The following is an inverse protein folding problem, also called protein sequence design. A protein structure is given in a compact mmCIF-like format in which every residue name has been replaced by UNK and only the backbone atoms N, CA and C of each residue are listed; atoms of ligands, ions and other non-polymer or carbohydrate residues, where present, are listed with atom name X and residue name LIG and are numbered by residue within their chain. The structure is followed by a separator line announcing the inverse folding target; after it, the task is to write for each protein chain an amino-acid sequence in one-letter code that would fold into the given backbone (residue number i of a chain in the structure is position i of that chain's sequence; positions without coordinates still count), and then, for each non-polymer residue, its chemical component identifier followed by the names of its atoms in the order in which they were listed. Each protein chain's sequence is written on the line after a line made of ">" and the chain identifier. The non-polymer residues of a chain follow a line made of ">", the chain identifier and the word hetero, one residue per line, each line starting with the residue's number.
data_IF_926320875575
#
_entry.id   IF_926320875575
#
_cell.length_a   1.000
_cell.length_b   1.000
_cell.length_c   1.000
_cell.angle_alpha   90.00
_cell.angle_beta   90.00
_cell.angle_gamma   90.00
#
_symmetry.space_group_name_H-M   'P 1'
#
loop_
_entity.id
_entity.type
_entity.pdbx_description
1 polymer ?
#
# COMPACT_ATOMS: atom_id res chain seq x y z
N UNK A 1 -16.90 12.71 -3.15
CA UNK A 1 -16.11 12.36 -4.22
C UNK A 1 -15.13 13.72 -3.57
N UNK A 2 -15.82 15.40 -3.93
CA UNK A 2 -14.80 15.91 -2.97
C UNK A 2 -14.27 15.98 -1.13
N UNK A 3 -14.96 15.84 -0.66
CA UNK A 3 -14.78 15.46 0.66
C UNK A 3 -13.73 14.25 0.78
N UNK A 4 -13.54 13.19 -0.33
CA UNK A 4 -12.70 12.07 -0.08
C UNK A 4 -11.06 12.96 -0.38
N UNK A 5 -10.82 13.15 -1.95
CA UNK A 5 -9.92 14.13 -2.05
C UNK A 5 -9.44 15.19 -1.05
N UNK A 6 -10.52 16.00 -0.69
CA UNK A 6 -10.05 17.41 0.02
C UNK A 6 -8.78 16.67 1.40
N UNK A 7 -10.07 15.61 1.99
CA UNK A 7 -8.96 15.14 3.24
C UNK A 7 -7.82 14.29 3.07
N UNK A 8 -7.94 13.37 1.92
CA UNK A 8 -6.44 12.99 1.35
C UNK A 8 -5.48 13.44 0.95
N UNK A 9 -5.77 15.01 0.36
CA UNK A 9 -4.58 15.65 0.33
C UNK A 9 -4.23 16.54 1.69
N UNK A 10 -5.28 16.89 2.51
CA UNK A 10 -4.32 17.17 3.69
C UNK A 10 -3.93 16.27 4.99
N UNK A 11 -4.31 15.45 4.58
CA UNK A 11 -3.46 13.99 5.27
C UNK A 11 -2.16 13.98 5.01
N UNK A 12 -2.31 13.84 3.49
CA UNK A 12 -1.02 13.35 2.38
C UNK A 12 0.22 14.60 2.66
N UNK A 13 -0.24 15.79 3.00
CA UNK A 13 0.34 17.33 3.03
C UNK A 13 1.38 16.99 4.47
N UNK A 14 0.46 17.12 5.38
CA UNK A 14 0.89 16.49 6.93
C UNK A 14 1.78 15.31 6.63
N UNK A 15 1.88 14.22 5.93
CA UNK A 15 2.81 13.19 6.30
C UNK A 15 4.05 14.10 5.10
N UNK A 16 4.12 14.74 4.52
CA UNK A 16 4.74 15.23 3.17
C UNK A 16 5.96 16.22 3.87
N UNK A 17 5.23 17.02 5.08
CA UNK A 17 6.47 17.80 6.03
C UNK A 17 7.56 17.10 6.80
N UNK A 18 7.20 15.80 7.00
CA UNK A 18 7.86 15.43 7.77
C UNK A 18 9.07 14.11 7.25
N UNK A 19 8.97 14.23 5.76
CA UNK A 19 10.30 13.61 4.78
C UNK A 19 10.00 12.58 4.82
N UNK A 20 11.29 12.08 3.91
CA UNK A 20 11.90 10.96 3.46
C UNK A 20 11.44 9.72 2.77
N UNK A 21 10.67 10.33 1.81
CA UNK A 21 10.57 9.78 0.51
C UNK A 21 11.92 9.59 -0.39
N UNK A 22 12.22 8.43 -0.79
CA UNK A 22 13.23 8.57 -1.75
C UNK A 22 12.52 7.51 -3.36
N UNK A 23 12.08 7.89 -4.02
CA UNK A 23 11.79 7.54 -4.96
C UNK A 23 10.20 7.29 -5.92
N UNK A 24 9.59 7.83 -4.77
CA UNK A 24 8.05 7.70 -5.01
C UNK A 24 7.35 8.95 -4.41
N UNK A 25 6.49 9.21 -4.42
CA UNK A 25 5.62 10.78 -4.07
C UNK A 25 4.88 10.68 -3.14
N UNK A 26 3.95 11.14 -2.30
CA UNK A 26 2.53 11.29 -1.68
C UNK A 26 1.75 12.16 -2.58
N UNK A 27 0.48 11.76 -2.77
CA UNK A 27 -0.82 12.13 -3.62
C UNK A 27 -1.08 13.57 -2.95
N UNK A 28 -0.62 14.70 -3.10
CA UNK A 28 -1.15 15.86 -2.49
C UNK A 28 -1.92 17.22 -3.27
N UNK A 29 -1.88 16.60 -4.51
CA UNK A 29 -2.91 17.50 -5.46
C UNK A 29 -3.70 16.81 -6.32
N UNK A 30 -4.83 17.44 -6.49
CA UNK A 30 -6.08 16.78 -6.88
C UNK A 30 -5.93 15.97 -7.94
N UNK A 31 -4.96 16.33 -8.71
CA UNK A 31 -4.52 15.64 -10.32
C UNK A 31 -3.81 13.92 -10.03
N UNK A 32 -3.09 14.17 -8.92
CA UNK A 32 -2.53 13.05 -8.45
C UNK A 32 -3.21 12.24 -8.20
N UNK A 33 -4.22 12.20 -7.33
CA UNK A 33 -5.26 11.30 -6.87
C UNK A 33 -6.17 11.14 -7.93
N UNK A 34 -6.63 11.90 -9.24
CA UNK A 34 -7.37 11.40 -10.30
C UNK A 34 -6.48 10.66 -10.75
N UNK A 35 -5.60 10.25 -10.96
CA UNK A 35 -4.67 9.62 -12.14
C UNK A 35 -4.33 8.40 -10.83
N UNK A 36 -4.29 8.43 -10.30
CA UNK A 36 -4.09 7.17 -9.55
C UNK A 36 -5.57 6.73 -9.52
N UNK A 37 -6.66 6.85 -8.95
CA UNK A 37 -7.97 6.51 -9.00
C UNK A 37 -7.90 5.55 -10.86
N UNK A 38 -7.72 6.36 -11.75
CA UNK A 38 -7.75 5.62 -13.08
C UNK A 38 -6.64 4.31 -13.34
N UNK A 39 -5.51 4.86 -12.82
CA UNK A 39 -4.47 3.51 -12.80
C UNK A 39 -4.79 2.13 -12.17
N UNK A 40 -5.54 2.82 -10.54
CA UNK A 40 -6.49 1.00 -10.02
C UNK A 40 -7.63 0.83 -10.63
N UNK A 41 -8.12 1.82 -11.26
CA UNK A 41 -9.52 1.15 -12.25
C UNK A 41 -8.84 0.44 -13.85
N UNK A 42 -7.82 0.57 -14.20
CA UNK A 42 -7.34 0.25 -15.29
C UNK A 42 -6.94 -1.17 -14.65
N UNK A 43 -5.96 -1.02 -14.22
CA UNK A 43 -5.38 -2.26 -13.26
C UNK A 43 -6.51 -3.45 -12.67
N UNK A 44 -7.55 -2.51 -12.11
CA UNK A 44 -8.33 -3.76 -11.64
C UNK A 44 -9.21 -4.00 -12.79
N UNK A 45 -9.32 -3.65 -14.12
CA UNK A 45 -10.21 -4.27 -14.70
C UNK A 45 -9.82 -4.72 -15.59
N UNK A 46 -8.61 -4.98 -16.11
CA UNK A 46 -7.13 -5.66 -17.02
C UNK A 46 -7.35 -7.22 -16.12
N UNK A 47 -7.11 -7.14 -14.50
CA UNK A 47 -7.02 -8.31 -13.87
C UNK A 47 -8.40 -9.04 -13.51
N UNK A 48 -9.55 -8.71 -14.10
CA UNK A 48 -10.50 -9.30 -14.20
C UNK A 48 -11.25 -8.98 -12.37
N UNK A 49 -10.90 -7.93 -11.89
CA UNK A 49 -10.83 -7.74 -10.43
C UNK A 49 -12.35 -6.99 -10.09
N UNK A 50 -12.73 -5.44 -11.07
CA UNK A 50 -13.48 -5.01 -10.96
C UNK A 50 -15.22 -5.30 -10.19
N UNK A 51 -15.63 -6.85 -10.33
CA UNK A 51 -16.63 -6.69 -9.09
C UNK A 51 -16.54 -7.22 -7.55
N UNK A 52 -14.94 -7.17 -6.96
CA UNK A 52 -14.37 -7.39 -5.75
C UNK A 52 -13.68 -5.56 -5.50
N UNK A 53 -13.46 -4.93 -6.61
CA UNK A 53 -12.95 -3.48 -6.79
C UNK A 53 -13.70 -2.56 -7.22
N UNK A 54 -15.00 -2.46 -7.34
CA UNK A 54 -16.09 -1.37 -8.30
C UNK A 54 -15.26 -0.38 -8.22
N UNK A 55 -15.91 0.54 -9.10
CA UNK A 55 -15.56 1.92 -9.43
C UNK A 55 -16.49 2.53 -8.82
N UNK A 56 -16.08 3.55 -7.60
CA UNK A 56 -17.22 4.93 -7.38
C UNK A 56 -17.86 5.56 -8.42
N UNK A 57 -17.20 5.92 -9.65
CA UNK A 57 -17.47 6.67 -10.57
C UNK A 57 -16.90 5.78 -11.46
N UNK A 58 -17.78 6.04 -12.58
CA UNK A 58 -16.89 4.70 -13.91
C UNK A 58 -15.12 6.00 -14.54
N UNK A 59 -14.43 4.67 -14.76
CA UNK A 59 -13.25 5.07 -14.56
C UNK A 59 -12.02 5.96 -13.60
N UNK A 60 -13.12 5.63 -12.32
CA UNK A 60 -12.05 6.12 -10.69
C UNK A 60 -12.88 5.10 -10.19
N UNK A 61 -11.39 4.33 -9.12
CA UNK A 61 -11.35 3.95 -8.45
C UNK A 61 -10.76 4.37 -7.24
N UNK A 62 -11.93 4.72 -6.50
CA UNK A 62 -11.42 5.20 -5.20
C UNK A 62 -12.57 4.57 -3.85
N UNK A 63 -12.37 4.84 -2.34
CA UNK A 63 -13.19 4.21 -1.67
C UNK A 63 -13.40 5.24 -0.19
N UNK A 64 -13.93 4.79 0.92
CA UNK A 64 -13.65 5.66 2.04
C UNK A 64 -12.32 5.57 3.04
N UNK A 65 -11.94 4.89 2.55
CA UNK A 65 -10.05 4.66 3.10
C UNK A 65 -9.54 5.71 2.43
N UNK A 66 -9.45 6.12 1.43
CA UNK A 66 -9.11 7.12 0.91
C UNK A 66 -8.32 8.58 1.99
N UNK A 67 -10.05 8.83 2.08
CA UNK A 67 -9.66 9.85 3.11
C UNK A 67 -8.68 10.19 4.12
N UNK A 68 -7.77 8.68 4.76
CA UNK A 68 -6.86 9.16 5.76
C UNK A 68 -5.95 8.09 5.65
N UNK A 69 -5.42 7.87 4.63
CA UNK A 69 -4.71 7.00 3.99
C UNK A 69 -3.38 7.96 3.61
N UNK A 70 -2.09 7.51 3.79
CA UNK A 70 -0.81 7.61 2.97
C UNK A 70 -0.87 7.27 1.70
N UNK A 71 -0.99 7.98 0.52
CA UNK A 71 -1.42 7.51 -1.00
C UNK A 71 0.18 7.88 -1.76
N UNK A 72 0.87 6.67 -1.82
CA UNK A 72 2.26 6.88 -2.38
C UNK A 72 2.03 6.47 -3.98
N UNK A 73 2.85 7.29 -4.87
CA UNK A 73 2.69 6.62 -5.89
C UNK A 73 4.20 6.89 -6.89
N UNK A 74 4.34 5.95 -7.35
CA UNK A 74 5.83 6.20 -8.35
C UNK A 74 5.74 6.78 -9.97
N UNK A 75 6.33 7.77 -10.38
CA UNK A 75 6.11 7.99 -12.07
C UNK A 75 7.09 7.21 -12.70
N UNK A 76 7.31 7.33 -13.76
CA UNK A 76 7.95 6.93 -15.22
C UNK A 76 7.42 7.86 -15.95
N UNK A 77 8.36 8.80 -16.92
CA UNK A 77 8.12 9.50 -17.88
C UNK A 77 7.08 10.55 -17.56
N UNK A 78 6.86 11.04 -16.62
CA UNK A 78 5.87 11.64 -15.70
C UNK A 78 4.45 11.27 -15.97
N UNK A 79 4.08 10.12 -15.92
CA UNK A 79 2.94 9.29 -15.63
C UNK A 79 3.00 8.24 -14.95
N UNK A 80 1.68 8.13 -13.91
CA UNK A 80 1.73 7.14 -12.61
C UNK A 80 1.90 6.18 -13.07
N UNK A 81 2.63 5.57 -12.49
CA UNK A 81 2.72 3.84 -13.72
C UNK A 81 2.72 2.62 -11.80
N UNK A 82 2.61 3.46 -10.60
CA UNK A 82 2.05 2.80 -9.48
C UNK A 82 1.79 3.64 -8.04
N UNK A 83 1.26 2.51 -7.53
CA UNK A 83 0.62 3.26 -6.29
C UNK A 83 0.74 2.26 -4.89
N UNK A 84 0.45 2.49 -4.12
CA UNK A 84 0.07 1.73 -2.35
C UNK A 84 -0.30 2.97 -1.66
N UNK A 85 -0.99 2.47 -0.58
CA UNK A 85 -1.97 2.98 0.43
C UNK A 85 -1.92 2.31 1.16
N UNK A 86 -1.19 3.56 2.65
CA UNK A 86 -1.12 2.60 3.98
C UNK A 86 -2.48 3.76 4.91
N UNK A 87 -3.49 2.43 5.15
CA UNK A 87 -4.52 2.76 6.09
C UNK A 87 -3.82 3.32 7.19
N UNK A 88 -4.46 4.01 7.92
CA UNK A 88 -3.81 4.36 9.54
C UNK A 88 -4.90 3.68 10.59
N UNK A 89 -4.64 2.77 11.22
CA UNK A 89 -5.38 2.42 12.71
C UNK A 89 -5.62 3.51 13.75
N UNK A 90 -6.52 4.36 12.71
CA UNK A 90 -6.86 5.86 13.91
C UNK A 90 -8.44 5.56 14.53
N UNK A 91 -9.05 6.49 14.05
CA UNK A 91 -10.72 6.19 14.89
C UNK A 91 -11.33 5.38 14.02
N UNK A 92 -11.40 5.35 12.70
CA UNK A 92 -12.09 4.41 11.91
C UNK A 92 -11.26 3.27 11.98
N UNK A 93 -11.75 1.73 12.19
CA UNK A 93 -11.08 0.14 11.61
C UNK A 93 -11.24 0.40 10.65
N UNK A 94 -9.97 -0.92 10.18
CA UNK A 94 -9.29 -1.42 9.05
C UNK A 94 -10.09 -1.52 8.07
N UNK A 95 -9.94 -1.72 6.74
CA UNK A 95 -11.20 -2.55 6.06
C UNK A 95 -10.90 -4.33 6.24
N UNK A 96 -9.84 -4.60 6.68
CA UNK A 96 -10.01 -5.97 7.21
C UNK A 96 -10.78 -6.46 8.15
N UNK A 97 -11.13 -5.39 9.07
CA UNK A 97 -12.13 -5.41 9.81
C UNK A 97 -13.70 -5.97 9.73
N UNK A 98 -14.17 -5.48 8.94
CA UNK A 98 -14.93 -6.44 8.38
C UNK A 98 -14.77 -7.80 7.79
N UNK A 99 -14.06 -8.53 7.57
CA UNK A 99 -14.02 -9.41 7.06
C UNK A 99 -13.51 -10.49 8.72
N UNK A 100 -12.27 -9.54 9.25
CA UNK A 100 -11.86 -10.31 10.55
C UNK A 100 -10.84 -9.35 11.51
N UNK A 101 -11.47 -9.82 12.73
CA UNK A 101 -11.28 -8.64 13.98
C UNK A 101 -9.89 -8.73 14.32
N UNK A 102 -8.84 -7.61 14.13
CA UNK A 102 -7.23 -7.22 14.80
C UNK A 102 -7.19 -7.05 16.05
N UNK A 103 -8.27 -7.19 17.20
CA UNK A 103 -8.79 -6.74 18.28
C UNK A 103 -7.36 -7.38 18.87
N UNK A 104 -6.93 -8.47 18.67
CA UNK A 104 -5.84 -9.23 19.27
C UNK A 104 -4.38 -8.36 19.47
N UNK A 105 -4.30 -7.69 17.62
CA UNK A 105 -2.77 -6.91 17.45
C UNK A 105 -3.12 -5.97 17.73
N UNK A 106 -3.79 -5.07 18.02
CA UNK A 106 -4.10 -3.64 18.54
C UNK A 106 -3.48 -3.83 19.92
N UNK A 107 -4.11 -4.74 20.80
CA UNK A 107 -3.32 -4.86 22.14
C UNK A 107 -1.45 -4.73 22.15
N UNK A 108 -0.92 -4.61 20.69
CA UNK A 108 0.35 -5.09 21.58
C UNK A 108 1.08 -3.48 20.85
N UNK A 109 2.53 -3.68 21.60
CA UNK A 109 3.21 -2.01 21.74
C UNK A 109 3.22 -1.23 20.53
N UNK A 110 2.90 -1.73 19.48
CA UNK A 110 2.91 -1.45 18.02
C UNK A 110 1.59 -0.92 17.41
N UNK A 111 1.58 0.38 16.65
CA UNK A 111 0.06 0.59 16.20
C UNK A 111 0.65 0.08 14.83
N UNK A 112 -1.24 -0.17 14.28
CA UNK A 112 -0.93 -0.87 12.66
C UNK A 112 -1.84 0.32 11.79
N UNK A 113 -1.32 -0.49 10.76
CA UNK A 113 -1.40 -0.32 9.43
C UNK A 113 -1.65 -0.65 8.55
N UNK A 114 -3.14 -1.19 7.61
CA UNK A 114 -3.42 -1.52 6.43
C UNK A 114 -2.47 -1.28 5.30
N UNK A 115 -2.04 -1.97 4.48
CA UNK A 115 -1.05 -1.99 2.99
C UNK A 115 -2.36 -2.18 2.47
N UNK A 116 -2.59 -1.83 1.14
CA UNK A 116 -3.68 -2.08 0.53
C UNK A 116 -3.42 -1.15 -1.21
N UNK A 117 -4.10 -1.26 -2.06
CA UNK A 117 -3.97 -0.72 -3.29
C UNK A 117 -2.44 -0.65 -3.88
N UNK A 118 -1.26 -1.83 -3.91
CA UNK A 118 -0.32 -2.05 -4.63
C UNK A 118 -0.27 -2.40 -5.69
N UNK A 119 -0.53 -1.43 -6.64
CA UNK A 119 -0.48 -1.85 -7.58
C UNK A 119 0.43 -0.97 -8.76
N UNK A 120 0.85 -1.57 -9.50
CA UNK A 120 1.74 -1.67 -10.71
C UNK A 120 1.25 -1.65 -12.06
N UNK A 121 1.31 -0.92 -12.81
CA UNK A 121 1.26 -1.10 -14.33
C UNK A 121 1.56 -1.99 -15.08
N UNK A 122 1.68 -2.67 -15.67
CA UNK A 122 2.22 -3.68 -16.74
C UNK A 122 2.95 -3.10 -17.68
N UNK A 123 4.27 -2.53 -17.49
CA UNK A 123 5.14 -1.68 -18.58
C UNK A 123 6.06 -2.98 -18.74
N UNK A 124 6.84 -2.08 -20.12
CA UNK A 124 7.98 -3.23 -20.49
C UNK A 124 9.20 -3.32 -19.72
N UNK A 125 10.09 -3.44 -19.23
CA UNK A 125 11.65 -3.54 -18.44
C UNK A 125 11.55 -4.35 -17.04
N UNK A 126 12.41 -3.44 -16.30
CA UNK A 126 12.89 -3.61 -14.78
C UNK A 126 11.47 -3.33 -14.32
N UNK A 127 11.28 -3.75 -13.09
CA UNK A 127 9.90 -3.43 -12.00
C UNK A 127 10.67 -2.21 -10.89
N UNK A 128 10.68 -1.04 -10.95
CA UNK A 128 11.54 -0.83 -9.80
C UNK A 128 10.82 0.05 -9.28
N UNK A 129 9.39 0.58 -9.82
CA UNK A 129 8.51 0.92 -8.79
C UNK A 129 7.76 -0.09 -7.51
N UNK A 130 7.95 -1.50 -7.98
CA UNK A 130 7.62 -2.43 -7.19
C UNK A 130 8.98 -2.08 -5.37
N UNK A 131 9.64 -1.84 -5.73
CA UNK A 131 11.04 -1.67 -4.82
C UNK A 131 10.84 -0.88 -4.19
N UNK A 132 10.68 0.78 -5.03
CA UNK A 132 10.78 2.15 -4.53
C UNK A 132 9.09 2.20 -3.89
N UNK A 133 7.95 1.58 -3.92
CA UNK A 133 7.00 1.29 -2.79
C UNK A 133 7.11 0.92 -1.89
N UNK A 134 7.79 -0.29 -1.93
CA UNK A 134 8.50 -0.83 -0.85
C UNK A 134 9.08 -0.38 0.11
N UNK A 135 10.18 -0.02 -0.54
CA UNK A 135 11.37 1.36 0.53
C UNK A 135 10.53 2.27 1.24
N UNK A 136 9.59 2.96 0.22
CA UNK A 136 9.49 4.37 0.95
C UNK A 136 7.76 3.70 2.10
N UNK A 137 7.22 2.95 1.76
CA UNK A 137 6.37 2.49 2.47
C UNK A 137 6.76 1.91 3.90
N UNK A 138 8.28 1.19 3.12
CA UNK A 138 9.04 0.73 5.24
C UNK A 138 9.13 1.65 5.55
N UNK A 139 9.76 2.65 5.15
CA UNK A 139 10.25 4.10 5.73
C UNK A 139 9.36 5.03 6.92
N UNK A 140 8.27 5.31 6.06
CA UNK A 140 7.01 5.64 6.71
C UNK A 140 6.64 4.99 7.97
N UNK A 141 6.64 3.47 8.12
CA UNK A 141 6.37 2.61 8.88
C UNK A 141 7.33 2.24 10.00
N UNK A 142 8.51 2.28 9.73
CA UNK A 142 8.96 2.34 10.49
C UNK A 142 9.69 4.04 11.58
N UNK A 143 9.08 4.73 10.85
CA UNK A 143 9.41 6.46 11.53
C UNK A 143 8.60 6.40 12.75
N UNK A 144 7.43 5.69 12.70
CA UNK A 144 6.20 6.09 13.40
C UNK A 144 6.37 4.86 14.24
N UNK A 145 6.97 3.78 13.96
CA UNK A 145 7.09 2.65 14.58
C UNK A 145 5.60 1.71 14.36
N UNK A 146 5.72 1.87 13.16
CA UNK A 146 3.90 1.06 13.03
C UNK A 146 4.36 -0.50 12.61
N UNK A 147 3.66 -1.51 12.56
CA UNK A 147 3.60 -2.88 11.79
C UNK A 147 2.57 -2.82 10.74
N UNK A 148 2.46 -3.25 9.86
CA UNK A 148 1.62 -3.44 8.68
C UNK A 148 1.05 -4.52 8.38
N UNK A 149 -0.29 -4.98 8.28
CA UNK A 149 -1.09 -5.65 7.97
C UNK A 149 -1.61 -5.64 6.47
N UNK A 150 -1.68 -6.71 5.67
CA UNK A 150 -2.47 -6.93 4.03
C UNK A 150 -2.58 -8.11 3.86
N UNK A 151 -3.88 -8.37 2.91
CA UNK A 151 -4.58 -9.39 2.54
C UNK A 151 -3.63 -9.27 1.23
N UNK A 152 -3.08 -10.68 0.77
CA UNK A 152 -2.19 -10.71 -0.71
C UNK A 152 -2.11 -12.02 -0.85
N UNK A 153 -2.27 -12.76 -2.11
CA UNK A 153 -2.25 -13.72 -2.33
C UNK A 153 -1.20 -14.76 -2.16
N UNK A 154 -1.94 -16.21 -1.94
CA UNK A 154 -0.58 -17.12 -1.22
C UNK A 154 0.66 -16.92 -1.74
N UNK A 155 0.43 -16.95 -3.34
CA UNK A 155 2.01 -16.60 -4.19
C UNK A 155 2.68 -15.43 -3.91
N UNK A 156 2.01 -14.59 -3.70
CA UNK A 156 2.95 -13.14 -3.30
C UNK A 156 3.36 -13.10 -1.81
N UNK A 157 3.31 -13.85 -0.68
CA UNK A 157 3.64 -13.92 0.17
C UNK A 157 4.94 -14.71 0.39
N UNK A 158 4.91 -15.47 -0.67
CA UNK A 158 6.95 -16.21 -0.84
C UNK A 158 7.47 -15.17 -0.99
N UNK A 159 7.83 -14.12 -1.96
CA UNK A 159 8.23 -12.96 -2.20
C UNK A 159 8.62 -12.12 -0.54
N UNK A 160 7.26 -11.80 -0.18
CA UNK A 160 7.28 -10.78 1.81
C UNK A 160 7.74 -11.64 2.73
N UNK A 161 7.56 -13.07 2.42
CA UNK A 161 8.26 -13.85 3.76
C UNK A 161 10.12 -13.74 3.52
N UNK A 162 10.62 -13.17 2.37
CA UNK A 162 11.87 -12.99 2.34
C UNK A 162 12.79 -11.47 2.79
N UNK A 163 11.18 -10.72 3.23
CA UNK A 163 11.74 -9.31 3.79
C UNK A 163 11.72 -9.82 5.14
N UNK A 164 11.59 -10.64 5.88
CA UNK A 164 11.50 -10.71 7.28
C UNK A 164 10.51 -10.14 8.18
N UNK A 165 9.89 -10.43 9.42
CA UNK A 165 8.78 -9.96 10.03
C UNK A 165 7.83 -10.45 9.73
N UNK A 166 7.39 -11.37 8.86
CA UNK A 166 6.12 -11.43 8.00
C UNK A 166 5.20 -12.77 9.06
N UNK A 167 4.29 -12.64 9.50
CA UNK A 167 3.52 -13.43 10.51
C UNK A 167 2.38 -14.10 9.14
N UNK A 168 1.48 -15.03 8.81
CA UNK A 168 0.28 -15.41 8.59
C UNK A 168 -0.57 -15.21 9.51
N UNK A 169 -1.36 -14.58 9.77
CA UNK A 169 -2.63 -14.35 10.77
C UNK A 169 -3.82 -15.09 10.48
N UNK A 170 -4.06 -15.07 8.89
CA UNK A 170 -5.60 -15.97 8.79
C UNK A 170 -5.43 -16.33 7.45
N UNK A 171 -5.77 -17.42 6.94
CA UNK A 171 -5.94 -17.98 5.65
C UNK A 171 -7.75 -17.45 5.36
N UNK A 172 -7.76 -17.13 4.03
CA UNK A 172 -9.25 -17.23 3.58
C UNK A 172 -9.03 -18.26 2.12
N UNK A 173 -9.83 -19.15 1.97
CA UNK A 173 -10.15 -19.89 0.77
C UNK A 173 -10.63 -19.04 -0.85
N UNK A 174 -11.36 -18.00 0.08
CA UNK A 174 -11.84 -17.04 -1.19
C UNK A 174 -11.66 -15.42 -0.68
N UNK A 175 -11.34 -13.58 -1.31
CA UNK A 175 -11.86 -13.06 -1.21
C UNK A 175 -13.02 -12.17 -1.70
N UNK A 176 -14.19 -12.65 -0.71
CA UNK A 176 -15.22 -11.68 -1.83
C UNK A 176 -15.66 -12.38 -2.92
N UNK A 177 -16.00 -12.06 -3.90
CA UNK A 177 -15.97 -12.25 -5.68
C UNK A 177 -14.58 -13.47 -5.98
N UNK A 178 -13.47 -13.04 -5.19
CA UNK A 178 -12.70 -13.55 -5.92
C UNK A 178 -12.06 -15.23 -5.50
N UNK A 179 -12.00 -15.82 -6.81
CA UNK A 179 -11.51 -17.39 -5.78
C UNK A 179 -11.01 -17.77 -5.61
N UNK A 180 -9.88 -17.83 -4.86
CA UNK A 180 -8.59 -18.51 -4.90
C UNK A 180 -8.27 -18.05 -3.44
N UNK A 181 -7.16 -18.39 -2.89
CA UNK A 181 -6.74 -18.16 -1.61
C UNK A 181 -6.01 -17.24 -1.37
N UNK A 182 -6.10 -16.54 -0.05
CA UNK A 182 -5.79 -15.31 -0.04
C UNK A 182 -4.88 -15.49 1.87
N UNK A 183 -4.18 -14.82 2.00
CA UNK A 183 -3.85 -14.63 2.93
C UNK A 183 -3.89 -13.25 3.90
N UNK A 184 -4.09 -13.26 4.95
CA UNK A 184 -4.14 -11.91 6.26
C UNK A 184 -2.20 -12.41 6.42
N UNK A 185 -2.07 -11.19 6.55
CA UNK A 185 -0.01 -11.48 7.01
C UNK A 185 -0.05 -10.01 7.80
N UNK A 186 0.76 -10.05 8.34
CA UNK A 186 1.21 -9.46 9.84
C UNK A 186 2.56 -9.11 9.40
N UNK A 187 3.34 -7.74 9.19
CA UNK A 187 4.52 -7.36 9.12
C UNK A 187 5.35 -7.00 10.29
N UNK A 188 5.99 -7.29 10.96
CA UNK A 188 6.55 -6.61 11.92
C UNK A 188 8.09 -6.28 11.29
N UNK A 189 7.91 -4.79 11.30
CA UNK A 189 8.62 -3.60 10.68
C UNK A 189 10.53 -3.73 11.02
N UNK A 190 10.15 -3.94 12.42
CA UNK A 190 11.03 -3.92 13.28
C UNK A 190 12.36 -5.47 13.14
N UNK A 191 11.25 -6.38 12.69
CA UNK A 191 12.17 -7.64 12.30
C UNK A 191 12.61 -8.12 11.19
N UNK A 192 12.67 -7.15 10.32
CA UNK A 192 13.55 -7.26 8.52
C UNK A 192 15.06 -8.16 8.39
N UNK A 193 15.08 -8.67 7.76
CA UNK A 193 16.19 -9.40 7.39
C UNK A 193 17.10 -9.05 6.74
N UNK A 194 17.94 -9.51 6.90
CA UNK A 194 19.38 -9.06 5.69
C UNK A 194 19.37 -9.13 4.72
N UNK A 195 18.39 -9.67 4.04
CA UNK A 195 17.93 -9.52 2.30
C UNK A 195 17.17 -8.31 2.18
N UNK A 196 16.75 -7.75 2.65
CA UNK A 196 15.43 -6.76 2.94
C UNK A 196 16.51 -5.47 3.23
N UNK A 197 17.54 -5.36 4.31
CA UNK A 197 18.58 -4.64 4.32
C UNK A 197 19.33 -4.75 2.86
N UNK A 198 19.64 -5.22 2.72
CA UNK A 198 20.73 -5.50 1.13
C UNK A 198 20.17 -4.78 0.46
N UNK A 199 18.63 -5.54 -0.28
CA UNK A 199 18.28 -5.32 -1.80
C UNK A 199 17.58 -4.08 -1.77
N UNK A 200 16.96 -4.02 -0.80
CA UNK A 200 15.77 -2.94 -0.46
C UNK A 200 16.66 -1.50 -0.09
N UNK A 201 17.38 -1.51 0.95
CA UNK A 201 17.97 -0.30 1.77
C UNK A 201 19.71 0.26 1.68
N UNK A 202 20.27 -0.79 1.15
CA UNK A 202 21.96 -0.79 0.94
C UNK A 202 22.39 0.36 -0.37
N UNK A 203 21.47 0.41 -1.21
CA UNK A 203 21.64 1.03 -2.64
C UNK A 203 20.94 2.49 -2.45
N UNK A 204 20.42 2.73 -1.53
CA UNK A 204 20.35 4.23 -1.27
C UNK A 204 21.18 5.85 -1.57
N UNK A 205 22.32 5.21 -1.78
CA UNK A 205 23.76 6.32 -1.92
C UNK A 205 24.05 6.76 -3.18
N UNK A 206 23.70 5.60 -4.05
CA UNK A 206 24.22 5.67 -4.92
C UNK A 206 23.59 6.20 -6.59
N UNK A 207 22.62 7.04 -6.53
CA UNK A 207 21.43 7.51 -7.36
C UNK A 207 21.38 9.56 -7.15
N UNK A 208 22.34 10.10 -6.02
CA UNK A 208 22.11 11.66 -5.83
C UNK A 208 23.99 12.00 -6.40
N UNK A 209 24.57 11.45 -6.95
CA UNK A 209 25.52 12.23 -7.35
C UNK A 209 25.85 11.80 -8.53
#
# INVERSE_FOLDING_TARGET
>A
MSKIIKNSIEFNQKLYDIGTLNGVSLAISVEDLIEIFILRSEVYREMGYSNEFPETIKGLNFDEYDEYSAILYSKRDNTITGTCRLIFDLDKKLPIDKKFSLDYLRNKNRGLVEASRVIIKKIEGLKPEFKLLTIDAYKILASYKLNAVSVMTKEHTKLYKKFGGLTIEKQFEHYGSLKQEFFLTLWDTSNISSFFKKIFLKNIHKQAS
#
